data_IF_074077634210
#
_entry.id   IF_074077634210
#
_cell.length_a   1.000
_cell.length_b   1.000
_cell.length_c   1.000
_cell.angle_alpha   90.00
_cell.angle_beta   90.00
_cell.angle_gamma   90.00
#
_symmetry.space_group_name_H-M   'P 1'
#
loop_
_entity.id
_entity.type
_entity.pdbx_description
1 polymer ?
#
# COMPACT_ATOMS: atom_id res chain seq x y z
N UNK A 1 27.16 -21.55 -17.22
CA UNK A 1 25.95 -21.86 -15.81
C UNK A 1 25.61 -21.10 -15.35
N UNK A 2 25.10 -19.82 -15.91
CA UNK A 2 24.62 -18.91 -15.49
C UNK A 2 23.90 -17.75 -15.85
N UNK A 3 22.29 -18.83 -16.47
CA UNK A 3 21.43 -18.65 -17.58
C UNK A 3 19.97 -18.76 -17.28
N UNK A 4 19.61 -19.03 -15.81
CA UNK A 4 18.33 -19.72 -15.91
C UNK A 4 17.47 -18.58 -14.51
N UNK A 5 17.63 -17.46 -14.66
CA UNK A 5 17.03 -16.71 -13.83
C UNK A 5 15.95 -15.26 -14.69
N UNK A 6 16.18 -15.62 -15.85
CA UNK A 6 14.78 -14.89 -16.50
C UNK A 6 13.59 -15.25 -16.41
N UNK A 7 12.60 -14.47 -16.00
CA UNK A 7 10.86 -14.69 -15.95
C UNK A 7 10.69 -15.46 -17.08
N UNK A 8 10.28 -16.25 -17.58
CA UNK A 8 9.85 -16.77 -18.77
C UNK A 8 8.43 -16.05 -19.38
N UNK A 9 9.04 -15.23 -20.45
CA UNK A 9 7.79 -14.89 -21.26
C UNK A 9 6.05 -13.74 -20.30
N UNK A 10 6.58 -12.59 -19.65
CA UNK A 10 5.45 -11.82 -19.48
C UNK A 10 4.75 -11.55 -20.94
N UNK A 11 3.30 -12.13 -21.30
CA UNK A 11 2.41 -12.33 -21.98
C UNK A 11 2.31 -10.92 -22.61
N UNK A 12 2.37 -10.59 -24.06
CA UNK A 12 2.56 -9.19 -24.56
C UNK A 12 1.52 -8.68 -24.80
N UNK A 13 -0.17 -8.73 -23.75
CA UNK A 13 -1.15 -8.25 -23.75
C UNK A 13 -1.15 -7.71 -22.05
N UNK A 14 -0.63 -6.91 -21.85
CA UNK A 14 -0.94 -6.01 -20.31
C UNK A 14 -2.69 -5.37 -20.32
N UNK A 15 -3.04 -5.31 -22.05
CA UNK A 15 -4.11 -4.67 -22.27
C UNK A 15 -5.47 -5.36 -21.89
N UNK A 16 -5.32 -6.84 -22.28
CA UNK A 16 -6.40 -7.59 -21.64
C UNK A 16 -6.61 -8.37 -20.62
N UNK A 17 -5.74 -8.03 -19.77
CA UNK A 17 -5.89 -8.40 -18.01
C UNK A 17 -6.25 -7.40 -17.55
N UNK A 18 -6.55 -5.97 -17.71
CA UNK A 18 -7.68 -5.03 -17.39
C UNK A 18 -9.18 -5.19 -17.60
N UNK A 19 -9.19 -6.16 -18.08
CA UNK A 19 -11.12 -6.15 -18.51
C UNK A 19 -11.51 -7.71 -18.11
N UNK A 20 -10.45 -8.16 -17.27
CA UNK A 20 -10.66 -9.64 -17.20
C UNK A 20 -11.87 -9.50 -15.80
N UNK A 21 -12.61 -10.15 -16.10
CA UNK A 21 -14.00 -10.30 -14.60
C UNK A 21 -13.56 -10.99 -13.72
N UNK A 22 -13.81 -10.25 -12.34
CA UNK A 22 -13.54 -11.11 -11.13
C UNK A 22 -14.42 -11.44 -10.42
N UNK A 23 -14.29 -12.05 -9.41
CA UNK A 23 -15.37 -12.69 -8.25
C UNK A 23 -14.46 -12.18 -7.13
N UNK A 24 -15.50 -11.90 -5.95
CA UNK A 24 -15.38 -11.31 -4.60
C UNK A 24 -14.85 -13.08 -4.11
N UNK A 25 -14.00 -13.03 -3.30
CA UNK A 25 -14.12 -13.82 -2.63
C UNK A 25 -13.60 -13.47 -0.70
N UNK A 26 -14.32 -14.29 -0.01
CA UNK A 26 -14.06 -14.12 1.38
C UNK A 26 -13.35 -15.22 1.70
N UNK A 27 -12.29 -14.71 2.09
CA UNK A 27 -11.05 -15.75 2.87
C UNK A 27 -11.17 -15.27 4.50
N UNK A 28 -11.97 -14.27 5.03
CA UNK A 28 -12.19 -14.20 6.57
C UNK A 28 -12.65 -15.17 7.17
N UNK A 29 -13.91 -14.86 8.69
CA UNK A 29 -14.77 -15.32 8.86
C UNK A 29 -16.27 -14.76 8.17
N UNK A 30 -17.29 -15.64 9.08
CA UNK A 30 -18.64 -14.56 9.05
C UNK A 30 -18.65 -13.23 9.50
N UNK A 31 -17.80 -13.43 10.72
CA UNK A 31 -17.78 -12.37 11.58
C UNK A 31 -16.90 -11.11 11.13
N UNK A 32 -15.84 -11.55 10.80
CA UNK A 32 -14.49 -11.00 10.27
C UNK A 32 -14.09 -11.22 8.63
N UNK A 33 -15.23 -10.29 7.61
CA UNK A 33 -14.98 -10.68 6.55
C UNK A 33 -13.60 -10.12 5.50
N UNK A 34 -13.01 -10.91 4.57
CA UNK A 34 -11.85 -10.61 4.28
C UNK A 34 -11.85 -10.87 2.96
N UNK A 35 -12.25 -9.66 1.73
CA UNK A 35 -12.68 -9.74 0.34
C UNK A 35 -11.55 -9.24 -0.13
N UNK A 36 -11.56 -10.32 -0.96
CA UNK A 36 -10.20 -10.33 -2.11
C UNK A 36 -10.84 -10.56 -3.61
N UNK A 37 -10.67 -9.69 -4.35
CA UNK A 37 -10.60 -9.73 -5.95
C UNK A 37 -9.89 -10.98 -6.53
N UNK A 38 -10.73 -12.10 -6.90
CA UNK A 38 -9.72 -13.39 -7.77
C UNK A 38 -10.13 -12.87 -9.45
N UNK A 39 -9.47 -13.27 -10.06
CA UNK A 39 -9.81 -13.43 -11.67
C UNK A 39 -10.75 -14.78 -11.96
N UNK A 40 -11.45 -14.30 -12.86
CA UNK A 40 -12.64 -15.36 -12.84
C UNK A 40 -12.24 -16.42 -14.07
N UNK A 41 -11.44 -16.39 -14.77
CA UNK A 41 -10.88 -17.47 -15.39
C UNK A 41 -10.00 -18.36 -14.78
N UNK A 42 -10.13 -18.56 -13.51
CA UNK A 42 -9.48 -19.58 -12.75
C UNK A 42 -10.41 -21.20 -12.83
N UNK A 43 -10.10 -22.30 -12.84
CA UNK A 43 -10.24 -23.13 -12.62
C UNK A 43 -11.33 -23.68 -11.56
N UNK A 44 -12.02 -24.49 -11.41
CA UNK A 44 -12.91 -24.81 -10.05
C UNK A 44 -11.90 -25.25 -8.99
N UNK A 45 -10.94 -26.37 -9.36
CA UNK A 45 -9.24 -27.08 -8.78
C UNK A 45 -8.86 -25.95 -7.74
N UNK A 46 -8.25 -25.42 -9.00
CA UNK A 46 -6.92 -23.79 -8.89
C UNK A 46 -7.59 -22.72 -8.06
N UNK A 47 -9.16 -22.50 -8.42
CA UNK A 47 -10.17 -21.30 -7.63
C UNK A 47 -9.90 -22.12 -5.81
N UNK A 48 -10.06 -23.61 -5.30
CA UNK A 48 -10.28 -24.08 -4.08
C UNK A 48 -8.99 -23.94 -3.54
N UNK A 49 -7.79 -24.51 -4.43
CA UNK A 49 -6.52 -24.36 -3.94
C UNK A 49 -5.97 -23.07 -3.29
N UNK A 50 -6.34 -21.95 -4.33
CA UNK A 50 -6.16 -20.60 -4.21
C UNK A 50 -6.36 -19.86 -2.82
N UNK A 51 -8.00 -20.25 -3.06
CA UNK A 51 -9.07 -19.86 -1.80
C UNK A 51 -7.72 -20.39 0.13
N UNK A 52 -7.79 -21.51 -0.34
CA UNK A 52 -6.93 -22.55 0.58
C UNK A 52 -6.27 -21.45 1.14
N UNK A 53 -5.01 -21.11 -0.38
CA UNK A 53 -3.43 -20.40 0.11
C UNK A 53 -3.94 -19.27 0.90
N UNK A 54 -4.83 -18.36 0.09
CA UNK A 54 -5.13 -17.42 0.81
C UNK A 54 -5.49 -16.90 1.80
N UNK A 55 -6.46 -17.96 2.24
CA UNK A 55 -6.97 -18.11 3.67
C UNK A 55 -6.29 -18.34 4.84
N UNK A 56 -4.97 -19.63 4.72
CA UNK A 56 -3.98 -19.61 5.63
C UNK A 56 -3.11 -18.74 5.05
N UNK A 57 -2.63 -17.51 4.32
CA UNK A 57 -2.31 -16.47 4.38
C UNK A 57 -2.93 -15.27 5.16
N UNK A 58 -3.67 -15.18 5.40
CA UNK A 58 -4.57 -14.11 6.05
C UNK A 58 -3.73 -12.85 6.22
N UNK A 59 -2.97 -13.24 7.19
CA UNK A 59 -2.16 -11.86 7.69
C UNK A 59 -0.99 -11.62 6.92
N UNK A 60 -0.66 -12.22 5.76
CA UNK A 60 0.48 -11.47 5.26
C UNK A 60 -0.27 -9.98 4.17
N UNK A 61 -1.42 -10.11 4.63
CA UNK A 61 -2.47 -8.98 4.12
C UNK A 61 -2.54 -7.68 5.23
N UNK A 62 -2.31 -6.56 4.95
CA UNK A 62 -2.56 -5.23 5.53
C UNK A 62 -4.21 -4.77 5.46
N UNK A 63 -5.00 -5.13 6.05
CA UNK A 63 -6.76 -5.13 5.98
C UNK A 63 -7.06 -3.79 6.55
N UNK A 64 -6.26 -3.29 7.75
CA UNK A 64 -5.77 -1.87 8.37
C UNK A 64 -4.45 -1.33 8.57
N UNK A 65 -4.35 -0.29 8.85
CA UNK A 65 -2.68 0.06 9.20
C UNK A 65 -2.33 -0.12 10.25
N UNK A 66 -3.30 -1.22 11.19
CA UNK A 66 -2.69 -1.17 12.65
C UNK A 66 -1.87 -3.01 11.97
N UNK A 67 -2.30 -3.31 11.10
CA UNK A 67 -1.76 -4.49 10.81
C UNK A 67 -0.61 -4.07 9.74
N UNK A 68 -0.23 -3.45 9.40
CA UNK A 68 1.46 -2.98 8.87
C UNK A 68 2.40 -2.43 10.16
N UNK A 69 2.75 -2.89 10.87
CA UNK A 69 3.88 -2.28 12.19
C UNK A 69 5.20 -2.27 10.84
N UNK A 70 5.33 -1.11 10.71
CA UNK A 70 6.28 -0.59 9.85
C UNK A 70 7.65 -1.25 10.49
N UNK A 71 8.75 -1.15 9.24
CA UNK A 71 9.66 -1.98 9.87
C UNK A 71 10.58 -0.95 11.12
N UNK A 72 11.12 -2.00 12.06
CA UNK A 72 11.94 -1.06 13.57
C UNK A 72 13.11 -0.40 12.80
N UNK A 73 12.67 1.54 13.32
CA UNK A 73 13.61 2.06 13.01
C UNK A 73 15.22 1.43 13.12
N UNK A 74 15.19 1.09 14.23
CA UNK A 74 16.65 0.08 14.66
C UNK A 74 17.48 -0.93 13.59
N UNK A 75 16.83 -1.43 13.06
CA UNK A 75 17.27 -2.68 12.44
C UNK A 75 17.40 -1.72 10.77
N UNK A 76 16.49 -1.18 10.46
CA UNK A 76 16.35 -0.18 9.06
C UNK A 76 15.79 1.07 8.94
N UNK A 77 16.93 2.24 8.91
CA UNK A 77 16.18 3.29 7.88
C UNK A 77 16.20 3.90 7.07
N UNK A 78 15.87 4.22 6.12
CA UNK A 78 16.09 4.81 5.18
C UNK A 78 17.16 5.96 4.65
N UNK A 79 18.11 6.30 4.08
CA UNK A 79 18.79 7.49 4.39
C UNK A 79 18.58 8.36 2.64
N UNK A 80 17.71 9.31 2.74
CA UNK A 80 17.80 9.82 1.38
C UNK A 80 19.12 11.06 1.62
N UNK A 81 20.12 10.98 0.47
CA UNK A 81 21.32 11.12 0.19
C UNK A 81 20.89 12.47 -0.35
N UNK A 82 21.08 13.81 -0.08
CA UNK A 82 21.05 15.40 -0.30
C UNK A 82 22.21 15.34 -1.01
N UNK A 83 22.35 16.46 -2.39
CA UNK A 83 23.56 17.03 -2.89
C UNK A 83 24.08 18.11 -2.16
N UNK A 84 25.45 18.29 -1.66
CA UNK A 84 26.12 19.04 -0.54
C UNK A 84 25.60 20.19 -0.71
N UNK A 85 24.96 20.94 -1.73
CA UNK A 85 24.52 22.64 -1.10
C UNK A 85 23.21 22.93 -0.99
N UNK A 86 22.65 21.51 -1.22
CA UNK A 86 20.78 22.12 -1.51
C UNK A 86 20.21 22.77 -0.36
N UNK A 87 19.79 24.10 -0.17
CA UNK A 87 18.74 24.43 0.84
C UNK A 87 18.12 23.87 0.79
N UNK A 88 17.20 23.84 2.50
CA UNK A 88 15.77 23.52 2.54
C UNK A 88 14.75 23.86 1.93
N UNK A 89 13.82 23.70 1.68
CA UNK A 89 12.91 24.42 1.10
C UNK A 89 11.23 24.33 1.99
N UNK A 90 10.91 25.21 2.67
CA UNK A 90 9.30 25.42 2.89
C UNK A 90 8.62 26.21 2.28
N UNK A 91 7.71 25.45 1.47
CA UNK A 91 6.72 25.72 0.49
C UNK A 91 5.60 26.62 1.10
N UNK A 92 5.03 27.62 0.76
CA UNK A 92 4.04 28.44 1.60
C UNK A 92 2.82 27.67 1.19
N UNK A 93 2.08 27.53 2.50
CA UNK A 93 1.11 26.84 2.76
C UNK A 93 -0.47 27.52 1.46
N UNK A 94 -0.76 25.67 0.80
CA UNK A 94 -1.69 26.21 0.06
C UNK A 94 -3.57 26.66 0.78
N UNK A 95 -3.88 27.26 0.36
CA UNK A 95 -5.47 27.10 0.49
C UNK A 95 -6.16 25.90 -0.25
N UNK A 96 -6.86 25.44 0.79
CA UNK A 96 -7.64 23.46 0.22
C UNK A 96 -9.18 24.31 0.61
N UNK A 97 -10.14 23.49 0.00
CA UNK A 97 -11.45 23.57 0.02
C UNK A 97 -11.52 22.97 1.29
N UNK A 98 -12.39 23.35 1.92
CA UNK A 98 -13.28 23.12 3.45
C UNK A 98 -13.42 21.49 3.72
N UNK A 99 -14.17 20.98 2.47
CA UNK A 99 -14.53 19.38 2.23
C UNK A 99 -13.37 18.40 2.51
N UNK A 100 -12.58 18.87 1.33
CA UNK A 100 -10.97 18.10 1.45
C UNK A 100 -10.51 18.26 2.52
N UNK A 101 -10.04 19.33 3.44
CA UNK A 101 -9.22 19.61 4.44
C UNK A 101 -9.93 19.01 5.31
N UNK A 102 -11.19 18.18 6.08
CA UNK A 102 -11.72 17.43 6.51
C UNK A 102 -11.28 16.08 6.12
N UNK A 103 -11.27 15.65 5.11
CA UNK A 103 -10.72 14.48 4.87
C UNK A 103 -9.32 14.07 4.96
N UNK A 104 -8.52 14.99 4.64
CA UNK A 104 -6.94 15.11 4.86
C UNK A 104 -6.75 15.13 6.29
N UNK A 105 -7.07 15.73 7.01
CA UNK A 105 -7.28 15.78 8.70
C UNK A 105 -7.75 14.53 9.11
N UNK A 106 -9.09 13.94 8.82
CA UNK A 106 -9.08 12.32 9.32
C UNK A 106 -8.07 11.23 8.89
N UNK A 107 -8.32 11.62 7.90
CA UNK A 107 -6.56 10.51 7.27
C UNK A 107 -5.33 11.09 7.97
N UNK A 108 -4.57 12.60 8.58
CA UNK A 108 -3.63 12.58 9.27
C UNK A 108 -3.86 11.53 10.44
N UNK A 109 -5.10 12.00 11.47
CA UNK A 109 -5.38 11.60 12.25
C UNK A 109 -5.34 9.64 12.22
N UNK A 110 -5.55 9.11 11.47
CA UNK A 110 -5.67 7.46 11.31
C UNK A 110 -3.99 7.21 10.97
N UNK A 111 -3.36 7.70 10.53
CA UNK A 111 -1.62 7.89 10.78
C UNK A 111 -0.75 8.40 11.59
N UNK A 112 -1.74 9.03 12.34
CA UNK A 112 -0.59 9.70 13.51
C UNK A 112 -1.46 8.12 14.76
N UNK A 113 -2.60 7.98 14.14
CA UNK A 113 -3.07 6.78 15.62
C UNK A 113 -1.98 5.57 15.35
N UNK A 114 -2.04 5.10 14.23
CA UNK A 114 -0.90 3.85 13.83
C UNK A 114 0.64 4.06 14.07
N UNK A 115 1.08 5.47 14.46
CA UNK A 115 2.81 6.04 14.14
C UNK A 115 3.15 5.56 13.08
N UNK A 116 2.34 5.78 11.73
CA UNK A 116 2.86 6.00 10.71
C UNK A 116 4.05 7.63 10.72
N UNK A 117 3.12 8.43 10.78
CA UNK A 117 3.52 9.46 11.20
C UNK A 117 4.04 10.21 12.42
N UNK A 118 5.06 11.00 12.74
CA UNK A 118 4.85 11.90 13.61
C UNK A 118 5.31 13.36 13.55
N UNK A 119 4.30 14.37 14.72
CA UNK A 119 5.03 15.51 14.53
C UNK A 119 6.49 15.89 14.79
N UNK A 120 7.31 16.86 14.11
CA UNK A 120 8.40 16.93 13.98
C UNK A 120 8.72 18.56 14.55
N UNK A 121 9.12 19.15 15.21
CA UNK A 121 9.62 20.52 15.54
C UNK A 121 10.51 21.39 14.72
N UNK A 122 10.12 22.31 14.33
CA UNK A 122 10.74 23.61 13.58
C UNK A 122 11.27 23.24 12.35
N UNK A 123 10.25 22.02 11.47
CA UNK A 123 10.75 21.78 10.02
C UNK A 123 11.33 22.52 9.11
N UNK A 124 12.87 22.47 8.72
CA UNK A 124 13.51 22.86 7.88
C UNK A 124 12.64 22.88 6.20
N UNK A 125 12.17 21.49 6.33
CA UNK A 125 11.90 21.48 4.98
C UNK A 125 9.67 21.19 5.25
N UNK A 126 9.76 21.63 4.28
CA UNK A 126 7.89 21.55 4.43
C UNK A 126 7.44 21.90 2.96
N UNK A 127 6.61 20.39 3.04
CA UNK A 127 5.87 20.16 1.32
C UNK A 127 4.25 20.39 1.59
N UNK A 128 3.70 20.81 0.32
CA UNK A 128 1.88 21.33 0.82
C UNK A 128 1.41 19.79 0.38
N UNK A 129 0.42 19.50 1.19
CA UNK A 129 -0.20 18.12 0.83
C UNK A 129 -1.02 18.53 -0.21
N UNK A 130 -0.81 17.48 -1.55
CA UNK A 130 -1.84 17.41 -2.67
C UNK A 130 -2.86 16.62 -2.33
N UNK A 131 -4.12 17.37 -2.78
CA UNK A 131 -5.01 16.65 -2.77
C UNK A 131 -5.46 15.37 -3.48
#
# INVERSE_FOLDING_TARGET
>A
AEDSYLPKTVPSDTSTLLNEATIDLNIGTSEDPRIIKVGQSLDPQELGDFTTFLSNHRQAFAWSYEDMPGLDPDIVVHNIVTLPNIKPVKQKLRKMHPRVALLIKEELQRLLSTNFIQPIDYPQWVSNVVP
#
